data_IF_771050362856
#
_entry.id   IF_771050362856
#
_cell.length_a   1.000
_cell.length_b   1.000
_cell.length_c   1.000
_cell.angle_alpha   90.00
_cell.angle_beta   90.00
_cell.angle_gamma   90.00
#
_symmetry.space_group_name_H-M   'P 1'
#
loop_
_entity.id
_entity.type
_entity.pdbx_description
1 polymer ?
#
# COMPACT_ATOMS: atom_id res chain seq x y z
N UNK A 1 -2.22 32.07 16.88
CA UNK A 1 -2.41 30.74 17.51
C UNK A 1 -3.18 31.41 18.90
N UNK A 2 -4.70 30.68 19.05
CA UNK A 2 -5.31 30.79 20.53
C UNK A 2 -4.90 30.07 21.53
N UNK A 3 -4.28 30.73 22.64
CA UNK A 3 -3.92 30.06 23.73
C UNK A 3 -4.81 29.99 24.72
N UNK A 4 -5.30 28.88 25.42
CA UNK A 4 -6.07 28.30 26.12
C UNK A 4 -5.16 27.95 27.80
N UNK A 5 -6.19 28.74 28.41
CA UNK A 5 -5.62 28.78 30.00
C UNK A 5 -5.40 26.64 30.42
N UNK A 6 -4.73 26.58 30.77
CA UNK A 6 -4.51 25.29 31.62
C UNK A 6 -5.95 24.65 32.52
N UNK A 7 -5.96 25.60 33.20
CA UNK A 7 -7.17 26.07 34.47
C UNK A 7 -8.56 25.47 33.35
N UNK A 8 -8.65 25.75 32.68
CA UNK A 8 -9.88 25.98 32.26
C UNK A 8 -9.85 24.38 31.24
N UNK A 9 -8.83 23.97 30.86
CA UNK A 9 -8.58 22.27 30.29
C UNK A 9 -8.46 20.99 31.10
N UNK A 10 -7.65 21.04 31.72
CA UNK A 10 -7.13 20.12 32.85
C UNK A 10 -7.87 20.13 34.00
N UNK A 11 -7.96 18.68 34.33
CA UNK A 11 -8.24 18.71 35.77
C UNK A 11 -7.83 19.29 36.63
N UNK A 12 -8.34 18.98 38.29
CA UNK A 12 -7.72 20.26 39.05
C UNK A 12 -6.40 19.14 39.60
N UNK A 13 -6.49 17.73 40.16
CA UNK A 13 -5.25 16.61 40.06
C UNK A 13 -4.23 16.61 38.93
N UNK A 14 -4.72 16.68 37.56
CA UNK A 14 -3.84 16.75 36.58
C UNK A 14 -2.86 18.04 36.61
N UNK A 15 -3.89 19.16 37.37
CA UNK A 15 -2.74 20.83 36.85
C UNK A 15 -2.01 21.14 37.65
N UNK A 16 -2.33 20.44 38.83
CA UNK A 16 -1.32 20.03 40.32
C UNK A 16 0.17 19.62 40.17
N UNK A 17 0.02 18.25 39.47
CA UNK A 17 1.08 17.63 38.76
C UNK A 17 1.80 18.50 38.01
N UNK A 18 1.50 19.24 36.53
CA UNK A 18 1.91 19.51 35.53
C UNK A 18 2.33 21.06 35.95
N UNK A 19 1.55 21.52 37.20
CA UNK A 19 2.55 22.35 37.96
C UNK A 19 3.92 22.34 38.60
N UNK A 20 3.86 21.05 39.58
CA UNK A 20 5.28 20.66 39.93
C UNK A 20 6.55 20.33 38.77
N UNK A 21 6.44 20.31 37.66
CA UNK A 21 7.44 20.64 36.57
C UNK A 21 7.54 21.91 35.57
N UNK A 22 6.14 22.77 35.49
CA UNK A 22 6.45 23.31 34.37
C UNK A 22 5.25 24.78 35.20
N UNK A 23 5.21 25.27 36.25
CA UNK A 23 4.41 26.17 37.08
C UNK A 23 5.12 27.48 36.32
N UNK A 24 4.78 28.10 35.84
CA UNK A 24 4.78 29.89 35.12
C UNK A 24 5.16 29.94 33.40
N UNK A 25 4.98 28.17 33.44
CA UNK A 25 5.92 28.12 31.62
C UNK A 25 4.92 27.90 30.63
N UNK A 26 5.29 28.37 29.52
CA UNK A 26 4.39 28.16 28.61
C UNK A 26 4.55 26.49 27.83
N UNK A 27 4.10 25.42 27.87
CA UNK A 27 4.36 24.18 27.31
C UNK A 27 3.51 23.98 26.02
N UNK A 28 4.18 23.38 25.46
CA UNK A 28 3.18 22.88 23.76
C UNK A 28 3.25 21.63 24.46
N UNK A 29 1.70 21.12 24.30
CA UNK A 29 1.24 19.61 24.32
C UNK A 29 1.18 19.10 22.44
N UNK A 30 2.13 18.01 22.17
CA UNK A 30 2.10 17.37 21.12
C UNK A 30 0.33 16.52 21.20
N UNK A 31 -0.07 16.70 19.47
CA UNK A 31 -1.17 15.58 19.50
C UNK A 31 -0.12 14.23 19.29
N UNK A 32 -1.15 13.52 20.12
CA UNK A 32 -0.58 11.77 20.23
C UNK A 32 -0.56 11.24 19.05
N UNK A 33 -1.33 11.86 18.10
CA UNK A 33 -0.65 11.15 16.43
C UNK A 33 0.37 11.87 15.73
N UNK A 34 1.04 10.95 15.20
CA UNK A 34 2.25 11.94 14.24
C UNK A 34 1.63 12.35 13.34
N UNK A 35 1.89 13.52 12.99
CA UNK A 35 1.26 14.55 11.65
C UNK A 35 1.58 13.49 10.71
N UNK A 36 0.43 13.03 10.03
CA UNK A 36 0.01 12.73 8.83
C UNK A 36 1.03 13.34 7.66
N UNK A 37 1.66 12.34 7.22
CA UNK A 37 2.05 12.82 6.03
C UNK A 37 1.41 14.21 5.25
N UNK A 38 1.85 15.21 4.47
CA UNK A 38 1.05 15.90 3.61
C UNK A 38 0.84 15.20 2.14
N UNK A 39 -0.41 15.28 2.35
CA UNK A 39 -1.59 14.63 1.08
C UNK A 39 -1.81 12.93 1.48
N UNK A 40 -1.67 12.61 2.80
CA UNK A 40 -1.65 11.32 3.39
C UNK A 40 -3.33 10.73 3.68
N UNK A 41 -3.45 11.72 4.60
CA UNK A 41 -4.91 11.89 4.85
C UNK A 41 -6.35 12.27 3.63
N UNK A 42 -5.65 12.94 2.54
CA UNK A 42 -6.65 13.07 1.37
C UNK A 42 -6.46 12.21 0.06
N UNK A 43 -5.64 11.20 -0.04
CA UNK A 43 -5.45 10.12 -0.75
C UNK A 43 -4.89 10.93 -2.03
N UNK A 44 -4.43 11.90 -2.25
CA UNK A 44 -4.34 12.85 -3.20
C UNK A 44 -2.99 12.66 -3.69
N UNK A 45 -1.78 11.88 -2.84
CA UNK A 45 -0.52 11.34 -3.23
C UNK A 45 -0.71 10.08 -4.10
N UNK A 46 -1.37 9.62 -3.54
CA UNK A 46 -1.95 7.76 -4.34
C UNK A 46 -2.35 8.41 -5.61
N UNK A 47 -3.21 9.22 -5.98
CA UNK A 47 -4.30 9.39 -7.00
C UNK A 47 -2.96 10.37 -7.55
N UNK A 48 -2.43 11.06 -7.58
CA UNK A 48 -0.92 11.46 -8.42
C UNK A 48 0.35 10.53 -9.09
N UNK A 49 0.36 9.24 -7.74
CA UNK A 49 1.57 8.47 -8.15
C UNK A 49 0.49 7.71 -9.40
N UNK A 50 -0.54 7.48 -9.07
CA UNK A 50 -1.29 6.49 -10.15
C UNK A 50 -1.18 7.23 -11.63
N UNK A 51 -1.50 8.70 -11.61
CA UNK A 51 -1.89 9.31 -13.02
C UNK A 51 -0.17 9.38 -13.21
N UNK A 52 0.69 9.80 -12.32
CA UNK A 52 1.97 10.13 -13.14
C UNK A 52 2.22 8.21 -13.73
N UNK A 53 2.11 6.78 -13.00
CA UNK A 53 2.20 5.80 -13.85
C UNK A 53 1.37 5.46 -15.13
N UNK A 54 0.27 6.45 -15.14
CA UNK A 54 -0.18 5.96 -16.23
C UNK A 54 0.16 6.94 -17.37
N UNK A 55 0.90 7.92 -17.13
CA UNK A 55 1.49 9.08 -18.30
C UNK A 55 2.90 7.93 -18.90
N UNK A 56 3.78 7.58 -17.47
CA UNK A 56 4.75 6.86 -18.05
C UNK A 56 4.26 6.02 -18.66
N UNK A 57 3.45 4.60 -18.36
CA UNK A 57 2.88 3.91 -19.90
C UNK A 57 2.43 3.92 -20.82
N UNK A 58 1.61 5.16 -20.87
CA UNK A 58 1.24 5.61 -21.90
C UNK A 58 2.45 6.06 -23.07
N UNK A 59 3.70 6.93 -22.40
CA UNK A 59 4.96 7.23 -23.38
C UNK A 59 5.31 5.39 -23.82
N UNK A 60 5.66 4.57 -22.90
CA UNK A 60 6.04 3.19 -23.25
C UNK A 60 5.41 2.60 -24.40
N UNK A 61 4.07 3.11 -24.26
CA UNK A 61 3.16 2.34 -25.39
C UNK A 61 3.53 3.02 -26.52
N UNK A 62 4.20 3.82 -26.79
CA UNK A 62 4.49 5.17 -28.02
C UNK A 62 3.40 5.85 -28.27
N UNK A 63 3.01 6.97 -27.34
CA UNK A 63 2.13 7.92 -27.24
C UNK A 63 2.97 9.02 -27.31
N UNK A 64 3.09 9.97 -28.30
CA UNK A 64 3.73 11.09 -28.11
C UNK A 64 3.28 11.98 -26.81
N UNK A 65 4.16 13.21 -26.46
CA UNK A 65 4.32 14.10 -25.38
C UNK A 65 3.43 14.71 -25.79
N UNK A 66 2.71 15.18 -26.54
CA UNK A 66 1.76 16.33 -27.35
C UNK A 66 0.31 15.48 -26.38
N UNK A 67 0.06 14.47 -27.49
CA UNK A 67 -1.13 13.18 -27.13
C UNK A 67 -1.32 13.12 -25.80
N UNK A 68 0.00 13.04 -25.14
CA UNK A 68 -0.17 12.40 -23.39
C UNK A 68 -0.89 14.09 -22.94
N UNK A 69 0.00 14.70 -23.05
CA UNK A 69 -0.45 16.69 -22.71
C UNK A 69 -1.70 16.58 -22.94
N UNK A 70 -2.53 16.59 -24.07
CA UNK A 70 -4.02 16.84 -24.05
C UNK A 70 -4.46 15.62 -23.62
N UNK A 71 -4.20 14.38 -23.60
CA UNK A 71 -4.68 13.14 -22.60
C UNK A 71 -4.98 13.63 -20.97
N UNK A 72 -4.33 14.41 -20.17
CA UNK A 72 -3.91 14.31 -19.03
C UNK A 72 -4.22 15.87 -18.57
N UNK A 73 -4.61 16.74 -19.64
CA UNK A 73 -4.56 18.23 -19.16
C UNK A 73 -3.56 18.48 -18.43
N UNK A 74 -2.18 18.48 -18.95
CA UNK A 74 -1.14 18.84 -18.74
C UNK A 74 -0.14 19.75 -19.62
N UNK A 75 0.80 20.29 -18.78
CA UNK A 75 1.60 20.96 -20.35
C UNK A 75 2.75 20.15 -20.86
N UNK A 76 3.16 20.22 -21.97
CA UNK A 76 3.96 19.36 -22.50
C UNK A 76 5.43 19.29 -21.80
N UNK A 77 5.94 19.97 -21.16
CA UNK A 77 6.85 19.92 -20.12
C UNK A 77 7.20 19.35 -18.95
N UNK A 78 5.84 19.44 -18.22
CA UNK A 78 5.10 18.42 -17.09
C UNK A 78 5.38 16.87 -17.53
N UNK A 79 4.99 16.86 -18.04
CA UNK A 79 5.35 15.08 -19.15
C UNK A 79 6.66 14.65 -19.45
N UNK A 80 7.23 15.74 -19.72
CA UNK A 80 8.59 15.31 -20.16
C UNK A 80 9.20 15.09 -18.70
N UNK A 81 9.05 16.26 -17.82
CA UNK A 81 9.82 15.98 -16.36
C UNK A 81 9.76 14.69 -15.43
N UNK A 82 7.91 14.16 -16.59
CA UNK A 82 7.31 12.97 -15.48
C UNK A 82 8.04 11.78 -16.48
N UNK A 83 8.30 11.74 -17.91
CA UNK A 83 8.52 10.68 -18.50
C UNK A 83 10.16 10.66 -18.65
N UNK A 84 10.76 11.62 -18.54
CA UNK A 84 12.67 11.49 -18.38
C UNK A 84 13.14 11.81 -17.23
N UNK A 85 12.12 12.66 -16.14
CA UNK A 85 12.92 12.88 -14.62
C UNK A 85 12.74 11.31 -14.55
N UNK A 86 13.95 11.61 -13.16
CA UNK A 86 15.12 10.18 -12.46
C UNK A 86 14.21 8.92 -13.24
N UNK A 87 14.59 8.43 -14.23
CA UNK A 87 14.01 6.99 -14.61
C UNK A 87 14.39 6.47 -13.08
N UNK A 88 13.54 5.98 -12.35
CA UNK A 88 13.75 4.51 -11.42
C UNK A 88 13.80 3.62 -12.60
N UNK A 89 15.18 3.19 -12.07
CA UNK A 89 15.72 1.94 -12.33
C UNK A 89 14.96 0.91 -12.20
N UNK A 90 13.90 0.44 -12.25
CA UNK A 90 13.25 -0.72 -11.79
C UNK A 90 14.31 -2.26 -12.47
N UNK A 91 14.39 -2.53 -11.67
CA UNK A 91 14.91 -4.28 -12.49
C UNK A 91 14.01 -4.77 -13.19
N UNK A 92 14.67 -5.35 -14.08
CA UNK A 92 13.68 -6.25 -14.92
C UNK A 92 12.82 -6.99 -13.96
N UNK A 93 11.23 -7.16 -14.48
CA UNK A 93 10.39 -7.74 -13.47
C UNK A 93 11.07 -9.50 -13.61
N UNK A 94 10.87 -9.95 -12.34
CA UNK A 94 10.75 -11.24 -11.53
C UNK A 94 9.93 -11.57 -10.75
N UNK A 95 9.49 -12.38 -10.57
CA UNK A 95 8.52 -12.95 -9.85
C UNK A 95 9.42 -13.30 -8.24
N UNK A 96 9.74 -12.01 -7.86
CA UNK A 96 10.44 -12.18 -6.17
C UNK A 96 9.89 -10.81 -5.51
N UNK A 97 10.46 -11.04 -4.25
CA UNK A 97 9.66 -10.13 -2.92
C UNK A 97 11.03 -8.73 -3.80
N UNK A 98 11.96 -9.04 -3.80
CA UNK A 98 12.81 -7.51 -4.06
C UNK A 98 12.37 -7.05 -5.76
N UNK A 99 12.02 -7.72 -6.21
CA UNK A 99 11.29 -6.91 -8.01
C UNK A 99 9.90 -6.32 -7.62
N UNK A 100 9.17 -6.85 -6.54
CA UNK A 100 7.76 -6.37 -5.95
C UNK A 100 8.48 -5.20 -5.34
N UNK A 101 8.54 -5.39 -3.91
CA UNK A 101 9.47 -3.89 -3.35
C UNK A 101 10.04 -2.75 -4.04
N UNK A 102 10.72 -3.30 -4.90
CA UNK A 102 11.44 -1.83 -5.85
C UNK A 102 10.42 -1.37 -6.75
N UNK A 103 8.94 -2.32 -7.77
CA UNK A 103 8.43 -1.79 -7.93
C UNK A 103 7.08 -0.85 -6.86
N UNK A 104 7.26 -1.36 -5.84
CA UNK A 104 6.10 -0.73 -4.70
C UNK A 104 6.71 0.52 -4.20
N UNK A 105 7.74 1.00 -4.25
CA UNK A 105 8.39 1.60 -3.36
C UNK A 105 8.57 2.74 -4.54
N UNK A 106 8.31 2.43 -5.97
CA UNK A 106 8.61 3.64 -7.28
C UNK A 106 6.78 3.66 -7.31
N UNK A 107 5.71 3.22 -6.53
CA UNK A 107 4.53 3.68 -7.23
C UNK A 107 3.82 2.81 -7.85
N UNK A 108 4.29 1.69 -8.21
CA UNK A 108 4.25 0.96 -9.65
C UNK A 108 4.06 -0.98 -8.90
N UNK A 109 3.27 -0.87 -7.86
CA UNK A 109 2.79 -2.21 -7.26
C UNK A 109 2.07 -2.94 -8.39
N UNK A 110 0.97 -1.88 -8.55
CA UNK A 110 -0.08 -2.32 -9.44
C UNK A 110 0.64 -3.33 -10.75
N UNK A 111 1.27 -2.75 -11.80
CA UNK A 111 2.07 -2.94 -12.51
C UNK A 111 2.80 -4.09 -12.34
N UNK A 112 3.29 -4.61 -11.02
CA UNK A 112 4.41 -5.61 -10.85
C UNK A 112 2.86 -6.54 -10.40
N UNK A 113 2.15 -6.47 -10.08
CA UNK A 113 0.55 -7.82 -9.72
C UNK A 113 0.25 -7.98 -11.50
N UNK A 114 -0.41 -7.06 -12.05
CA UNK A 114 -0.40 -6.94 -13.35
C UNK A 114 0.10 -7.81 -14.34
N UNK A 115 1.84 -7.77 -14.32
CA UNK A 115 2.73 -8.51 -15.15
C UNK A 115 2.69 -9.90 -14.04
N UNK A 116 2.61 -10.15 -13.24
CA UNK A 116 2.87 -11.10 -12.72
C UNK A 116 1.52 -12.45 -12.99
N UNK A 117 0.56 -11.68 -12.66
CA UNK A 117 -0.68 -11.99 -13.14
C UNK A 117 -0.94 -13.03 -14.04
N UNK A 118 -0.37 -12.22 -15.41
CA UNK A 118 -0.48 -12.25 -16.76
C UNK A 118 0.50 -13.36 -17.13
N UNK A 119 1.80 -13.22 -16.62
CA UNK A 119 2.77 -14.72 -16.22
C UNK A 119 2.08 -16.06 -16.45
N UNK A 120 1.14 -15.78 -14.88
CA UNK A 120 0.06 -17.61 -14.77
C UNK A 120 -1.01 -17.50 -15.75
N UNK A 121 -0.94 -16.89 -16.98
CA UNK A 121 -2.12 -17.08 -17.47
C UNK A 121 -3.09 -16.83 -16.57
N UNK A 122 -3.71 -15.85 -15.68
CA UNK A 122 -4.67 -15.31 -14.98
C UNK A 122 -4.79 -13.78 -15.29
N UNK A 123 -6.19 -13.42 -15.34
CA UNK A 123 -6.37 -12.34 -15.78
C UNK A 123 -6.71 -11.07 -14.13
N UNK A 124 -5.86 -9.94 -14.39
CA UNK A 124 -5.95 -8.82 -12.99
C UNK A 124 -7.19 -8.65 -13.01
N UNK A 125 -8.23 -9.20 -11.55
CA UNK A 125 -9.33 -8.71 -11.18
C UNK A 125 -9.77 -7.07 -11.29
N UNK A 126 -11.58 -7.22 -11.84
CA UNK A 126 -11.85 -5.94 -11.59
C UNK A 126 -11.26 -5.10 -10.70
N UNK A 127 -10.66 -4.21 -10.53
CA UNK A 127 -10.11 -3.92 -9.25
C UNK A 127 -10.56 -2.17 -9.31
N UNK A 128 -11.31 -1.80 -9.83
CA UNK A 128 -11.75 -0.29 -10.05
C UNK A 128 -12.63 0.34 -8.42
N UNK A 129 -12.94 -0.80 -8.11
CA UNK A 129 -13.88 -0.51 -6.84
C UNK A 129 -12.77 -1.29 -5.33
N UNK A 130 -11.39 -1.51 -5.91
CA UNK A 130 -10.84 -2.05 -4.74
C UNK A 130 -9.52 -0.70 -4.82
N UNK A 131 -8.76 -0.68 -3.26
CA UNK A 131 -7.77 0.11 -2.57
C UNK A 131 -6.67 -1.08 -2.68
N UNK A 132 -5.68 -0.63 -3.22
CA UNK A 132 -4.01 -1.64 -2.95
C UNK A 132 -3.52 -0.94 -1.96
N UNK A 133 -2.76 -1.96 -1.24
CA UNK A 133 -1.53 -1.52 -0.41
C UNK A 133 -0.53 -1.45 -0.89
N UNK A 134 0.52 -0.48 -0.54
CA UNK A 134 2.17 -0.79 -0.59
C UNK A 134 2.31 -2.35 -0.56
N UNK A 135 3.51 -3.31 -0.85
CA UNK A 135 3.93 -4.15 -0.43
C UNK A 135 3.98 -4.17 1.30
N UNK A 136 3.39 -5.10 2.35
CA UNK A 136 3.46 -5.49 3.24
C UNK A 136 3.66 -6.67 3.84
N UNK A 137 3.64 -6.72 4.74
CA UNK A 137 4.04 -8.37 5.50
C UNK A 137 2.60 -8.95 6.27
N UNK A 138 1.84 -9.89 5.71
CA UNK A 138 0.99 -10.15 6.44
C UNK A 138 0.99 -11.11 7.15
N UNK A 139 0.52 -11.48 7.84
CA UNK A 139 0.65 -12.82 9.30
C UNK A 139 -0.52 -13.98 8.42
N UNK A 140 0.04 -15.07 8.03
CA UNK A 140 -0.63 -16.10 7.11
C UNK A 140 -1.75 -16.63 7.94
N UNK A 141 -2.00 -16.56 9.35
CA UNK A 141 -3.21 -16.99 9.88
C UNK A 141 -4.45 -16.41 9.26
N UNK A 142 -3.93 -14.71 8.72
CA UNK A 142 -5.31 -14.27 8.45
C UNK A 142 -5.84 -14.69 7.38
N UNK A 143 -5.00 -15.03 6.55
CA UNK A 143 -5.58 -15.50 5.33
C UNK A 143 -6.32 -16.84 5.37
N UNK A 144 -7.59 -17.09 4.92
CA UNK A 144 -7.93 -18.41 4.53
C UNK A 144 -7.43 -19.21 3.44
N UNK A 145 -6.99 -20.69 3.95
CA UNK A 145 -7.16 -21.51 2.97
C UNK A 145 -8.33 -22.08 1.83
N UNK A 146 -8.28 -22.56 0.83
CA UNK A 146 -9.76 -22.72 -0.02
C UNK A 146 -9.49 -24.47 0.76
N UNK A 147 -10.70 -25.05 0.63
CA UNK A 147 -10.92 -25.99 0.66
C UNK A 147 -10.82 -27.06 0.05
N UNK A 148 -9.89 -27.12 -0.99
CA UNK A 148 -9.09 -28.28 -2.25
C UNK A 148 -7.48 -28.28 -1.66
N UNK A 149 -7.09 -29.84 -1.54
CA UNK A 149 -6.09 -30.26 -1.24
C UNK A 149 -5.38 -30.34 -2.58
N UNK A 150 -5.09 -29.60 -3.49
CA UNK A 150 -4.80 -29.70 -4.57
C UNK A 150 -3.11 -30.35 -4.55
N UNK A 151 -2.85 -31.16 -5.10
CA UNK A 151 -1.20 -31.71 -5.22
C UNK A 151 -0.33 -30.41 -5.12
N UNK A 152 -0.01 -30.10 -4.83
CA UNK A 152 1.83 -29.27 -4.90
C UNK A 152 2.53 -29.15 -6.10
N UNK A 153 2.40 -28.44 -6.97
CA UNK A 153 3.41 -28.93 -7.77
C UNK A 153 4.68 -28.23 -7.25
N UNK A 154 5.94 -29.22 -7.43
CA UNK A 154 7.00 -28.76 -6.84
C UNK A 154 7.93 -27.57 -7.42
N UNK A 155 7.55 -27.14 -8.60
CA UNK A 155 8.05 -25.81 -9.10
C UNK A 155 7.86 -24.57 -8.69
N UNK A 156 7.36 -24.04 -7.79
CA UNK A 156 6.88 -22.84 -7.38
C UNK A 156 8.17 -21.86 -6.25
N UNK A 157 8.94 -21.21 -6.83
CA UNK A 157 9.37 -20.35 -6.54
C UNK A 157 8.72 -19.35 -5.27
N UNK A 158 9.03 -20.27 -4.08
CA UNK A 158 8.36 -19.81 -2.76
C UNK A 158 8.51 -17.90 -2.38
N UNK A 159 9.19 -17.58 -3.34
CA UNK A 159 9.71 -16.22 -2.68
C UNK A 159 9.01 -15.07 -3.27
N UNK A 160 7.90 -15.32 -3.66
CA UNK A 160 7.02 -14.42 -4.32
C UNK A 160 5.95 -14.03 -3.38
N UNK A 161 5.57 -12.49 -3.10
CA UNK A 161 4.62 -11.79 -2.68
C UNK A 161 3.46 -12.29 -3.09
N UNK A 162 2.26 -12.34 -2.29
CA UNK A 162 1.18 -12.87 -2.41
C UNK A 162 0.40 -11.95 -2.75
N UNK A 163 -0.84 -12.38 -3.87
CA UNK A 163 -1.96 -11.29 -4.20
C UNK A 163 -3.07 -11.79 -3.45
N UNK A 164 -3.55 -10.66 -2.56
CA UNK A 164 -4.56 -11.05 -1.35
C UNK A 164 -5.43 -10.22 -1.77
N UNK A 165 -6.93 -10.54 -1.92
CA UNK A 165 -8.15 -10.03 -1.24
C UNK A 165 -8.81 -9.87 -0.22
N UNK A 166 -9.30 -8.53 0.42
CA UNK A 166 -9.95 -8.36 1.38
C UNK A 166 -11.70 -8.10 1.27
N UNK A 167 -12.39 -8.89 1.35
CA UNK A 167 -13.93 -8.29 1.33
C UNK A 167 -14.35 -9.35 2.22
N UNK A 168 -15.56 -8.84 2.32
CA UNK A 168 -16.59 -8.93 3.40
C UNK A 168 -15.67 -9.11 4.95
N UNK A 169 -14.81 -8.45 5.65
CA UNK A 169 -13.80 -8.58 6.79
C UNK A 169 -13.14 -10.37 6.64
N UNK A 170 -13.06 -11.24 5.18
CA UNK A 170 -11.88 -12.39 4.85
C UNK A 170 -11.13 -11.88 4.44
N UNK A 171 -9.80 -12.29 4.13
CA UNK A 171 -8.66 -12.48 3.78
C UNK A 171 -8.36 -13.59 2.86
N UNK A 172 -8.26 -13.79 1.03
CA UNK A 172 -8.30 -14.47 0.54
C UNK A 172 -6.94 -14.80 -0.61
N UNK A 173 -5.79 -15.58 -0.76
CA UNK A 173 -5.58 -15.74 -1.48
C UNK A 173 -6.19 -16.13 -3.27
N UNK A 174 -6.73 -16.28 -4.14
CA UNK A 174 -6.95 -17.39 -4.46
C UNK A 174 -6.12 -17.02 -5.77
N UNK A 175 -5.40 -16.40 -6.08
CA UNK A 175 -4.21 -17.07 -7.27
C UNK A 175 -2.82 -17.55 -6.77
N UNK A 176 -2.76 -18.17 -5.71
CA UNK A 176 -1.46 -18.51 -5.34
C UNK A 176 -2.23 -19.78 -3.87
N UNK A 177 -3.22 -20.19 -4.32
CA UNK A 177 -3.28 -21.14 -2.81
C UNK A 177 -2.46 -22.37 -2.56
N UNK A 178 -1.81 -22.69 -3.65
CA UNK A 178 -0.85 -23.67 -3.61
C UNK A 178 0.93 -23.49 -2.96
N UNK A 179 0.72 -21.99 -3.09
CA UNK A 179 2.09 -21.18 -2.26
C UNK A 179 1.27 -20.77 -1.13
N UNK A 180 0.19 -20.70 -0.35
CA UNK A 180 -0.39 -20.11 0.34
C UNK A 180 -0.56 -21.96 1.43
N UNK A 181 -1.00 -22.76 0.82
CA UNK A 181 -0.90 -24.41 1.64
C UNK A 181 0.72 -24.40 1.97
N UNK A 182 1.22 -24.42 1.06
CA UNK A 182 3.06 -24.40 1.31
C UNK A 182 3.74 -23.95 2.16
N UNK A 183 3.01 -22.58 2.22
CA UNK A 183 3.78 -21.45 3.50
C UNK A 183 3.35 -22.02 4.97
N UNK A 184 2.40 -22.64 4.80
CA UNK A 184 2.05 -22.90 5.97
C UNK A 184 1.85 -23.78 6.55
N UNK A 185 2.54 -25.42 6.05
CA UNK A 185 2.86 -26.58 6.16
C UNK A 185 4.02 -26.38 6.49
N UNK A 186 5.08 -25.22 6.07
CA UNK A 186 6.45 -24.92 6.37
C UNK A 186 6.20 -24.17 7.81
N UNK A 187 5.14 -23.81 8.40
CA UNK A 187 4.77 -23.14 9.57
C UNK A 187 5.19 -21.69 9.87
N UNK A 188 5.51 -21.02 8.53
CA UNK A 188 5.91 -19.33 8.07
C UNK A 188 4.60 -19.18 8.88
N UNK A 189 5.04 -17.94 9.65
CA UNK A 189 4.26 -16.99 10.39
C UNK A 189 3.52 -16.25 9.55
N UNK A 190 4.40 -15.09 8.34
CA UNK A 190 4.12 -14.26 7.79
C UNK A 190 4.67 -14.22 6.35
N UNK A 191 3.99 -13.72 5.21
CA UNK A 191 4.97 -13.89 4.15
C UNK A 191 4.49 -12.13 3.30
N UNK A 192 5.26 -11.34 2.35
CA UNK A 192 5.20 -10.33 1.89
C UNK A 192 3.76 -10.86 1.07
N UNK A 193 2.94 -9.31 0.78
CA UNK A 193 1.92 -9.26 -0.05
C UNK A 193 0.87 -8.12 -0.42
N UNK A 194 0.45 -7.86 -2.01
CA UNK A 194 -0.29 -6.79 -2.01
C UNK A 194 -1.44 -6.83 -1.28
N UNK A 195 -2.46 -6.40 -1.13
CA UNK A 195 -3.58 -6.29 -0.60
C UNK A 195 -4.61 -5.62 -1.35
N UNK A 196 -5.45 -6.46 -1.93
CA UNK A 196 -6.59 -5.41 -2.43
C UNK A 196 -7.93 -5.39 -1.48
N UNK A 197 -8.24 -4.16 -1.17
CA UNK A 197 -9.68 -4.13 0.15
C UNK A 197 -10.66 -3.63 -0.85
N UNK A 198 -12.07 -3.75 -0.60
CA UNK A 198 -12.78 -3.12 -0.98
C UNK A 198 -12.95 -1.26 -0.43
N UNK A 199 -13.17 -0.30 -1.47
CA UNK A 199 -13.04 0.95 -0.72
C UNK A 199 -14.15 0.98 -0.23
N UNK A 200 -15.20 0.61 0.11
CA UNK A 200 -16.26 0.46 1.28
C UNK A 200 -15.81 -0.27 2.59
N UNK A 201 -15.07 -1.06 2.59
CA UNK A 201 -14.39 -1.74 3.41
C UNK A 201 -12.84 -1.00 4.20
N UNK A 202 -12.25 -0.04 3.54
CA UNK A 202 -11.05 0.35 3.65
C UNK A 202 -10.56 1.38 4.72
N UNK A 203 -11.55 2.13 5.48
CA UNK A 203 -11.33 2.43 6.95
C UNK A 203 -11.63 1.34 8.10
N UNK A 204 -12.29 0.24 8.12
CA UNK A 204 -12.06 -0.98 8.79
C UNK A 204 -11.06 -1.38 8.66
N UNK A 205 -10.76 -1.59 7.41
CA UNK A 205 -9.40 -2.48 7.48
C UNK A 205 -8.14 -2.13 7.77
N UNK A 206 -8.51 -0.81 8.09
CA UNK A 206 -6.79 -0.45 8.33
C UNK A 206 -7.02 0.06 9.86
N UNK A 207 -8.02 0.69 10.27
CA UNK A 207 -8.25 0.42 11.75
C UNK A 207 -8.14 -0.49 12.32
N UNK A 208 -8.76 -2.01 11.98
CA UNK A 208 -8.56 -3.32 12.36
C UNK A 208 -6.83 -4.23 12.23
N UNK A 209 -6.96 -3.79 10.95
CA UNK A 209 -5.51 -4.56 10.66
C UNK A 209 -4.25 -4.05 10.45
N UNK A 210 -4.28 -2.57 10.53
CA UNK A 210 -3.12 -2.07 10.12
C UNK A 210 -1.86 -1.53 10.58
N UNK A 211 -2.31 -2.18 11.97
CA UNK A 211 -0.94 -1.93 12.83
C UNK A 211 -0.41 -3.57 12.88
N UNK A 212 -1.03 -4.87 12.41
CA UNK A 212 -0.34 -6.07 12.03
C UNK A 212 0.72 -5.94 11.05
N UNK A 213 0.34 -4.98 9.68
CA UNK A 213 1.36 -4.85 8.73
C UNK A 213 2.57 -4.36 8.79
N UNK A 214 3.38 -5.12 9.05
CA UNK A 214 5.03 -4.71 8.89
C UNK A 214 5.56 -3.98 7.63
N UNK A 215 5.98 -2.48 6.99
CA UNK A 215 6.62 -2.35 5.97
C UNK A 215 7.85 -2.73 6.01
#
# INVERSE_FOLDING_TARGET
MKYENAKDILPAALLAEVQKYAEGKLIYIPKSEKPKGWGEASGYRSRLSKRNTLICSRYSAGKSIMEIAEEFYLSPETIKKLVYGKKVNLPMFSPSVQSAEAYSSAGMGEEWVRIFLSSQNEDMPDISDYFMSELVKIPLRFIETGTEEEAISEKSTFDVPLIVLYDNKTFSAPYQQDQLSYLKREKRNSNYAFIFAKNDEYNYFWNNYGKHFQR
#
